data_IF_443554183716
#
_entry.id   IF_443554183716
#
_cell.length_a   1.000
_cell.length_b   1.000
_cell.length_c   1.000
_cell.angle_alpha   90.00
_cell.angle_beta   90.00
_cell.angle_gamma   90.00
#
_symmetry.space_group_name_H-M   'P 1'
#
loop_
_entity.id
_entity.type
_entity.pdbx_description
1 polymer ?
#
# COMPACT_ATOMS: atom_id res chain seq x y z
N UNK A 1 22.25 12.31 4.26
CA UNK A 1 21.22 11.59 2.84
C UNK A 1 19.75 11.98 3.62
N UNK A 2 19.24 12.50 3.21
CA UNK A 2 18.27 12.80 3.78
C UNK A 2 16.80 11.60 2.58
N UNK A 3 16.46 11.18 3.81
CA UNK A 3 15.47 9.99 3.43
C UNK A 3 13.83 10.57 3.78
N UNK A 4 13.72 11.19 2.58
CA UNK A 4 12.51 12.04 2.45
C UNK A 4 11.44 10.41 2.84
N UNK A 5 10.22 10.40 3.93
CA UNK A 5 9.38 9.31 4.13
C UNK A 5 8.58 8.97 2.68
N UNK A 6 9.61 7.70 2.29
CA UNK A 6 8.45 7.35 0.36
C UNK A 6 7.51 6.92 1.24
N UNK A 7 6.40 7.60 0.76
CA UNK A 7 5.38 7.11 1.06
C UNK A 7 4.65 5.81 0.46
N UNK A 8 4.61 4.39 0.70
CA UNK A 8 4.08 3.67 0.40
C UNK A 8 2.99 3.19 0.48
N UNK A 9 2.36 2.54 -0.55
CA UNK A 9 1.17 1.74 -0.66
C UNK A 9 1.51 0.49 -0.99
N UNK A 10 0.30 0.13 0.02
CA UNK A 10 -0.09 -1.68 0.63
C UNK A 10 -1.41 -2.10 0.09
N UNK A 11 -1.34 -3.10 -0.89
CA UNK A 11 -2.44 -3.55 -1.88
C UNK A 11 -2.56 -4.90 -1.16
N UNK A 12 -3.39 -4.56 -0.20
CA UNK A 12 -4.23 -5.82 0.84
C UNK A 12 -5.57 -6.79 0.40
N UNK A 13 -5.63 -7.67 -0.27
CA UNK A 13 -6.58 -8.41 -0.32
C UNK A 13 -7.57 -9.61 0.50
N UNK A 14 -8.96 -9.08 0.69
CA UNK A 14 -9.24 -10.11 1.61
C UNK A 14 -10.28 -11.60 1.55
N UNK A 15 -8.96 -12.46 2.14
CA UNK A 15 -8.93 -14.16 2.02
C UNK A 15 -9.04 -14.34 2.99
N UNK A 16 -10.97 -14.41 2.78
CA UNK A 16 -11.39 -15.28 4.09
C UNK A 16 -10.81 -16.18 4.95
N UNK A 17 -10.34 -16.36 6.10
CA UNK A 17 -11.19 -15.28 7.18
C UNK A 17 -9.53 -13.61 7.57
N UNK A 18 -8.76 -13.67 6.22
CA UNK A 18 -7.68 -13.04 6.95
C UNK A 18 -7.33 -11.60 5.48
N UNK A 19 -6.58 -10.85 5.79
CA UNK A 19 -6.16 -9.64 4.89
C UNK A 19 -4.72 -10.13 4.39
N UNK A 20 -4.48 -10.33 2.99
CA UNK A 20 -3.37 -10.55 2.49
C UNK A 20 -2.86 -9.99 1.73
N UNK A 21 -1.35 -9.41 2.05
CA UNK A 21 -0.66 -8.57 1.46
C UNK A 21 -0.10 -8.82 0.31
N UNK A 22 -0.87 -8.07 -1.22
CA UNK A 22 -0.67 -8.98 -2.82
C UNK A 22 1.33 -8.12 -3.08
N UNK A 23 0.83 -6.44 -2.68
CA UNK A 23 1.50 -5.90 -3.61
C UNK A 23 1.70 -4.40 -2.30
N UNK A 24 3.20 -3.89 -2.26
CA UNK A 24 3.56 -2.96 -1.46
C UNK A 24 4.31 -2.51 -2.68
N UNK A 25 3.79 -1.37 -2.87
CA UNK A 25 4.58 -0.34 -4.03
C UNK A 25 4.64 1.19 -3.21
N UNK A 26 5.64 2.09 -4.26
CA UNK A 26 5.76 3.21 -3.91
C UNK A 26 4.82 4.19 -4.99
N UNK A 27 4.81 3.47 -5.75
CA UNK A 27 3.49 3.92 -6.67
C UNK A 27 2.31 3.90 -7.19
N UNK A 28 1.62 5.00 -6.63
CA UNK A 28 0.46 5.09 -6.06
C UNK A 28 -0.49 4.75 -7.29
N UNK A 29 -0.37 4.63 -8.74
CA UNK A 29 -1.01 4.20 -9.92
C UNK A 29 -0.94 2.76 -10.00
N UNK A 30 0.00 2.40 -9.59
CA UNK A 30 -0.06 0.77 -9.63
C UNK A 30 -0.81 -0.04 -8.67
N UNK A 31 -0.83 0.40 -7.26
CA UNK A 31 -1.22 0.02 -6.55
C UNK A 31 -2.61 0.19 -6.45
N UNK A 32 -3.52 1.43 -7.12
CA UNK A 32 -5.02 1.93 -6.88
C UNK A 32 -5.53 0.67 -8.69
N UNK A 33 -4.29 0.69 -9.66
CA UNK A 33 -4.86 -0.16 -10.77
C UNK A 33 -5.07 -1.96 -10.76
N UNK A 34 -4.10 -2.58 -9.66
CA UNK A 34 -4.11 -3.56 -8.99
C UNK A 34 -5.61 -3.41 -8.13
N UNK A 35 -5.65 -2.93 -7.50
CA UNK A 35 -6.76 -3.11 -6.43
C UNK A 35 -8.03 -3.22 -7.35
N UNK A 36 -8.12 -1.95 -8.64
CA UNK A 36 -9.34 -1.79 -9.50
C UNK A 36 -9.55 -3.10 -9.85
N UNK A 37 -8.25 -3.78 -10.52
CA UNK A 37 -8.35 -5.31 -10.91
C UNK A 37 -9.07 -6.23 -10.06
N UNK A 38 -8.82 -6.43 -9.18
CA UNK A 38 -9.04 -7.06 -8.29
C UNK A 38 -10.59 -6.88 -7.63
N UNK A 39 -11.04 -6.06 -7.72
CA UNK A 39 -12.73 -5.51 -7.17
C UNK A 39 -12.56 -5.75 -5.85
N UNK A 40 -13.95 -5.80 -5.25
CA UNK A 40 -14.12 -5.02 -4.12
C UNK A 40 -13.64 -6.00 -3.05
N UNK A 41 -12.96 -6.72 -2.81
CA UNK A 41 -12.52 -7.17 -1.79
C UNK A 41 -10.73 -6.89 -1.73
N UNK A 42 -10.66 -5.58 -1.86
CA UNK A 42 -9.11 -5.52 -1.84
C UNK A 42 -9.33 -3.20 -1.35
N UNK A 43 -8.04 -3.58 -0.02
CA UNK A 43 -7.40 -2.30 0.22
C UNK A 43 -6.56 -1.81 -0.10
N UNK A 44 -6.20 -0.73 -0.29
CA UNK A 44 -4.95 0.15 -0.21
C UNK A 44 -4.62 1.05 0.81
N UNK A 45 -3.56 0.87 1.34
CA UNK A 45 -3.21 1.46 2.54
C UNK A 45 -1.96 2.48 2.53
N UNK A 46 -2.11 3.67 2.48
CA UNK A 46 -1.30 4.58 2.47
C UNK A 46 -0.01 4.91 3.89
N UNK A 47 0.80 4.33 4.00
CA UNK A 47 1.94 4.49 4.74
C UNK A 47 3.16 5.58 4.17
N UNK A 48 2.88 6.75 5.01
CA UNK A 48 3.75 7.59 5.27
C UNK A 48 4.74 7.70 6.22
N UNK A 49 6.00 6.93 6.62
CA UNK A 49 6.87 6.61 7.69
C UNK A 49 7.34 8.84 8.20
N UNK A 50 6.99 8.51 9.08
CA UNK A 50 6.71 9.94 10.09
C UNK A 50 8.54 10.15 9.89
N UNK A 51 8.37 11.29 10.10
CA UNK A 51 10.20 11.82 9.31
C UNK A 51 10.50 11.58 11.20
N UNK A 52 11.86 10.79 11.58
CA UNK A 52 12.37 10.90 12.50
C UNK A 52 12.90 12.17 12.88
N UNK A 53 12.38 12.91 13.89
CA UNK A 53 13.05 14.04 14.44
C UNK A 53 14.30 13.79 14.91
N UNK A 54 15.36 14.61 14.83
CA UNK A 54 16.55 13.87 14.67
C UNK A 54 17.42 14.90 16.08
#
# INVERSE_FOLDING_TARGET
MTEKPATTYVVSVFEKPMWRTVLTTKDKTKAFALAKEIGDKVRVEEITPKPKER
#
